data_IF_775603941206
#
_entry.id   IF_775603941206
#
_cell.length_a   1.000
_cell.length_b   1.000
_cell.length_c   1.000
_cell.angle_alpha   90.00
_cell.angle_beta   90.00
_cell.angle_gamma   90.00
#
_symmetry.space_group_name_H-M   'P 1'
#
loop_
_entity.id
_entity.type
_entity.pdbx_description
1 polymer ?
#
# COMPACT_ATOMS: atom_id res chain seq x y z
N UNK A 1 14.07 0.93 22.75
CA UNK A 1 13.72 0.32 21.62
C UNK A 1 11.87 0.25 21.24
N UNK A 2 11.18 -0.23 21.77
CA UNK A 2 10.31 -0.97 21.23
C UNK A 2 8.81 0.21 21.01
N UNK A 3 9.40 1.11 22.25
CA UNK A 3 8.52 2.07 22.45
C UNK A 3 8.49 3.16 20.93
N UNK A 4 9.93 3.28 20.77
CA UNK A 4 10.07 4.05 19.21
C UNK A 4 9.23 3.35 18.52
N UNK A 5 9.69 1.71 17.81
CA UNK A 5 9.17 1.27 16.87
C UNK A 5 7.49 1.51 16.92
N UNK A 6 6.83 1.50 18.13
CA UNK A 6 5.50 1.49 18.06
C UNK A 6 5.31 3.09 17.93
N UNK A 7 5.78 4.08 18.39
CA UNK A 7 5.14 5.41 17.37
C UNK A 7 5.59 5.41 16.54
N UNK A 8 6.82 5.04 15.82
CA UNK A 8 7.08 5.18 14.29
C UNK A 8 5.69 4.91 13.96
N UNK A 9 5.18 3.48 14.04
CA UNK A 9 4.12 2.91 13.38
C UNK A 9 3.17 3.20 13.44
N UNK A 10 2.24 3.86 14.71
CA UNK A 10 1.18 4.40 14.37
C UNK A 10 1.10 5.86 13.69
N UNK A 11 2.65 6.96 14.11
CA UNK A 11 2.29 8.28 13.66
C UNK A 11 2.12 8.08 12.01
N UNK A 12 3.12 7.01 11.25
CA UNK A 12 2.61 6.68 9.86
C UNK A 12 1.18 5.94 9.41
N UNK A 13 1.35 5.14 10.48
CA UNK A 13 -0.43 4.88 10.04
C UNK A 13 -1.64 5.99 10.16
N UNK A 14 -1.77 6.93 11.07
CA UNK A 14 -2.30 7.77 11.17
C UNK A 14 -2.09 8.98 9.68
N UNK A 15 -0.90 8.87 9.50
CA UNK A 15 -0.70 10.00 8.31
C UNK A 15 -0.77 9.08 6.76
N UNK A 16 -1.27 8.06 6.94
CA UNK A 16 -1.53 6.98 5.51
C UNK A 16 -2.65 7.34 5.40
N UNK A 17 -3.62 6.92 7.03
CA UNK A 17 -5.14 7.26 6.55
C UNK A 17 -5.52 8.71 6.57
N UNK A 18 -4.75 9.46 6.45
CA UNK A 18 -4.92 11.04 6.09
C UNK A 18 -5.04 11.20 4.75
N UNK A 19 -3.98 10.99 4.10
CA UNK A 19 -3.70 10.63 2.70
C UNK A 19 -4.90 10.16 1.74
N UNK A 20 -5.40 8.83 2.51
CA UNK A 20 -5.71 7.68 1.74
C UNK A 20 -7.90 8.50 1.99
N UNK A 21 -7.94 9.09 3.10
CA UNK A 21 -9.39 9.76 3.33
C UNK A 21 -9.30 11.01 2.39
N UNK A 22 -8.71 11.82 2.00
CA UNK A 22 -8.14 12.70 0.95
C UNK A 22 -8.63 12.17 -0.55
N UNK A 23 -8.22 11.16 -0.61
CA UNK A 23 -8.43 10.39 -2.18
C UNK A 23 -9.78 10.49 -1.82
N UNK A 24 -10.30 9.56 -1.02
CA UNK A 24 -11.71 9.16 -1.14
C UNK A 24 -12.95 10.40 -0.91
N UNK A 25 -12.45 11.26 -0.46
CA UNK A 25 -12.78 12.19 -0.56
C UNK A 25 -13.01 13.08 -2.21
N UNK A 26 -11.81 12.89 -3.10
CA UNK A 26 -11.84 13.44 -4.39
C UNK A 26 -10.67 14.32 -4.44
N UNK A 27 -9.99 15.11 -2.94
CA UNK A 27 -8.89 15.65 -3.26
C UNK A 27 -8.26 15.07 -3.58
N UNK A 28 -6.88 15.94 -4.30
CA UNK A 28 -5.72 15.89 -5.24
C UNK A 28 -4.60 14.54 -4.29
N UNK A 29 -4.51 13.50 -5.04
CA UNK A 29 -3.42 12.82 -3.93
C UNK A 29 -2.07 13.47 -3.58
N UNK A 30 -1.86 13.47 -2.18
CA UNK A 30 -0.66 14.57 -1.37
C UNK A 30 0.87 12.90 -1.50
N UNK A 31 0.98 12.69 -3.00
CA UNK A 31 1.89 11.26 -2.75
C UNK A 31 3.29 11.41 -2.31
N UNK A 32 3.68 12.62 -2.37
CA UNK A 32 4.71 12.91 -1.81
C UNK A 32 4.77 12.87 -0.21
N UNK A 33 3.69 13.12 -0.01
CA UNK A 33 4.25 13.37 1.55
C UNK A 33 4.01 11.29 2.60
N UNK A 34 4.20 10.33 1.53
CA UNK A 34 3.76 8.82 1.26
C UNK A 34 5.24 8.43 2.38
N UNK A 35 6.43 9.56 1.20
CA UNK A 35 7.93 8.96 0.70
C UNK A 35 8.54 9.24 2.30
N UNK A 36 8.60 9.90 2.94
CA UNK A 36 8.77 10.00 4.39
C UNK A 36 8.39 9.13 5.38
N UNK A 37 7.55 8.72 4.90
CA UNK A 37 6.67 8.32 5.86
C UNK A 37 7.39 6.41 5.79
N UNK A 38 7.81 5.95 4.58
CA UNK A 38 7.83 4.77 4.03
C UNK A 38 9.79 4.90 4.49
N UNK A 39 10.39 5.76 4.61
CA UNK A 39 11.59 6.00 4.97
C UNK A 39 11.57 5.81 5.89
N UNK A 40 11.11 6.25 7.24
CA UNK A 40 11.18 5.97 8.42
C UNK A 40 10.15 4.89 8.71
N UNK A 41 9.43 4.22 8.47
CA UNK A 41 9.21 2.76 8.10
C UNK A 41 10.77 1.91 7.63
N UNK A 42 11.20 2.23 7.15
CA UNK A 42 12.25 1.47 6.20
C UNK A 42 13.56 1.33 7.49
N UNK A 43 13.80 2.77 7.96
CA UNK A 43 14.47 3.16 9.18
C UNK A 43 14.61 2.18 10.53
N UNK A 44 13.28 2.37 10.99
CA UNK A 44 13.06 1.29 12.02
C UNK A 44 13.00 -0.27 11.86
N UNK A 45 12.26 -0.37 10.50
CA UNK A 45 12.58 -1.64 10.35
C UNK A 45 14.15 -2.39 9.83
N UNK A 46 14.33 -1.99 9.34
CA UNK A 46 16.27 -2.26 9.51
C UNK A 46 16.62 -1.80 10.88
N UNK A 47 16.86 -0.95 11.46
CA UNK A 47 17.04 -1.57 13.37
C UNK A 47 16.73 -2.14 13.88
N UNK A 48 15.43 -2.40 13.73
CA UNK A 48 14.72 -3.33 14.45
C UNK A 48 13.43 -4.40 14.25
N UNK A 49 13.72 -5.06 13.41
CA UNK A 49 12.89 -5.61 12.51
C UNK A 49 11.53 -7.15 12.99
N UNK A 50 12.15 -7.41 14.49
CA UNK A 50 11.13 -7.78 15.30
C UNK A 50 9.99 -7.31 15.77
N UNK A 51 10.89 -6.13 16.75
CA UNK A 51 9.94 -4.74 17.01
C UNK A 51 8.83 -4.43 15.93
N UNK A 52 8.78 -4.17 14.90
CA UNK A 52 7.96 -3.58 13.67
C UNK A 52 6.98 -4.74 13.51
N UNK A 53 7.79 -5.92 13.62
CA UNK A 53 6.48 -7.26 13.03
C UNK A 53 5.56 -7.08 14.47
N UNK A 54 6.04 -7.02 15.63
CA UNK A 54 5.27 -7.07 17.07
C UNK A 54 4.34 -6.12 16.95
N UNK A 55 4.52 -5.03 16.66
CA UNK A 55 3.78 -3.63 16.29
C UNK A 55 2.76 -4.02 15.23
N UNK A 56 2.79 -4.24 14.11
CA UNK A 56 1.93 -4.72 13.05
C UNK A 56 1.04 -5.82 13.37
N UNK A 57 1.94 -6.75 13.99
CA UNK A 57 0.46 -8.28 14.66
C UNK A 57 -0.32 -7.74 15.73
N UNK A 58 0.66 -6.48 17.06
CA UNK A 58 -0.84 -6.05 17.79
C UNK A 58 -1.59 -5.03 17.00
N UNK A 59 -1.28 -4.42 16.19
CA UNK A 59 -2.47 -3.64 15.23
C UNK A 59 -3.29 -4.27 14.72
N UNK A 60 -3.02 -5.37 13.75
CA UNK A 60 -3.91 -6.40 13.60
C UNK A 60 -5.14 -6.59 14.44
N UNK A 61 -4.37 -7.03 15.81
CA UNK A 61 -5.46 -7.46 16.47
C UNK A 61 -6.35 -7.05 17.00
N UNK A 62 -5.96 -5.49 17.38
CA UNK A 62 -6.53 -4.31 17.59
C UNK A 62 -7.78 -3.58 16.61
N UNK A 63 -7.24 -3.43 15.04
CA UNK A 63 -8.11 -2.82 14.01
C UNK A 63 -8.83 -3.85 13.72
N UNK A 64 -10.56 -3.48 13.71
CA UNK A 64 -11.62 -3.93 13.01
C UNK A 64 -11.95 -3.61 11.58
N UNK A 65 -11.71 -2.84 11.63
CA UNK A 65 -11.81 -1.99 10.09
C UNK A 65 -10.50 -2.56 8.64
N UNK A 66 -10.96 -3.14 7.90
CA UNK A 66 -10.56 -3.44 6.71
C UNK A 66 -10.36 -1.97 5.30
N UNK A 67 -10.12 -0.79 6.11
CA UNK A 67 -9.67 0.06 4.83
C UNK A 67 -8.94 -0.07 3.82
N UNK A 68 -8.69 0.39 2.94
CA UNK A 68 -7.51 0.58 1.70
C UNK A 68 -6.51 0.94 2.34
N UNK A 69 -6.31 2.04 3.54
CA UNK A 69 -5.32 2.65 3.99
C UNK A 69 -4.04 1.59 5.10
N UNK A 70 -5.41 0.70 5.81
CA UNK A 70 -5.02 -0.20 6.68
C UNK A 70 -4.27 -0.89 5.76
N UNK A 71 -5.00 -2.02 4.50
CA UNK A 71 -4.50 -2.72 3.66
C UNK A 71 -2.89 -2.39 3.16
N UNK A 72 -2.56 -1.23 2.54
CA UNK A 72 -1.69 -0.52 2.04
C UNK A 72 -0.66 -0.70 2.60
N UNK A 73 -1.35 -0.26 4.33
CA UNK A 73 0.17 0.25 5.65
C UNK A 73 0.56 -1.63 5.51
N UNK A 74 -0.53 -2.49 5.77
CA UNK A 74 -0.10 -3.68 6.27
C UNK A 74 1.05 -4.62 4.57
N UNK A 75 0.72 -4.69 3.89
CA UNK A 75 1.03 -5.04 2.93
C UNK A 75 2.86 -4.56 2.24
N UNK A 76 2.89 -2.88 3.29
CA UNK A 76 3.83 -2.54 2.75
C UNK A 76 5.35 -2.60 3.99
N UNK A 77 4.35 -2.76 5.19
CA UNK A 77 5.01 -3.08 6.76
C UNK A 77 6.04 -4.57 6.14
N UNK A 78 5.23 -5.72 5.80
CA UNK A 78 5.44 -6.63 5.48
C UNK A 78 6.62 -6.91 4.46
N UNK A 79 6.34 -6.40 2.97
CA UNK A 79 6.86 -6.08 1.93
C UNK A 79 8.09 -5.59 2.34
N UNK A 80 8.66 -4.69 3.35
CA UNK A 80 9.66 -3.97 3.58
C UNK A 80 10.89 -5.18 4.77
N UNK A 81 10.05 -6.05 5.30
CA UNK A 81 10.72 -7.33 6.10
C UNK A 81 11.32 -8.07 5.62
N UNK A 82 9.94 -7.94 4.74
CA UNK A 82 10.78 -9.57 3.55
C UNK A 82 11.81 -8.96 2.57
N UNK A 83 11.70 -8.07 1.98
CA UNK A 83 12.71 -7.23 1.27
C UNK A 83 13.98 -7.09 2.00
N UNK A 84 14.09 -6.75 3.46
CA UNK A 84 15.66 -6.77 4.08
C UNK A 84 16.08 -7.94 4.54
N UNK A 85 15.02 -8.81 5.23
CA UNK A 85 15.30 -10.32 5.82
C UNK A 85 15.87 -10.81 4.11
N UNK A 86 15.96 -10.26 2.82
CA UNK A 86 16.37 -10.93 1.54
C UNK A 86 17.17 -10.55 1.02
N UNK A 87 18.10 -9.60 1.51
CA UNK A 87 18.57 -8.86 0.93
C UNK A 87 18.77 -7.62 -0.13
N UNK A 88 17.35 -7.52 -0.09
CA UNK A 88 16.76 -6.33 -1.47
C UNK A 88 17.80 -5.45 -1.57
N UNK A 89 18.46 -4.68 -2.29
CA UNK A 89 18.96 -3.85 -2.57
C UNK A 89 18.53 -2.42 -1.78
N UNK A 90 19.15 -1.34 -1.08
CA UNK A 90 18.98 -0.67 -0.71
C UNK A 90 18.19 0.22 -1.44
N UNK A 91 18.52 0.59 -2.78
CA UNK A 91 18.26 1.49 -3.91
C UNK A 91 16.86 1.16 -4.11
N UNK A 92 16.47 -0.12 -3.85
CA UNK A 92 14.86 -0.34 -4.09
C UNK A 92 13.71 -0.76 -3.02
N UNK A 93 14.31 -0.35 -1.90
CA UNK A 93 13.14 -0.69 -0.89
C UNK A 93 12.07 0.55 -0.60
N UNK A 94 12.69 1.79 -1.07
CA UNK A 94 11.79 2.92 -1.03
C UNK A 94 10.99 2.64 -2.15
N UNK A 95 10.89 1.89 -3.18
CA UNK A 95 10.13 1.97 -4.22
C UNK A 95 9.07 0.39 -3.82
N UNK A 96 9.87 -0.55 -3.62
CA UNK A 96 9.06 -1.57 -2.92
C UNK A 96 7.69 -1.20 -2.24
N UNK A 97 8.54 -0.33 -0.73
CA UNK A 97 7.44 0.26 0.19
C UNK A 97 6.63 1.30 -0.77
N UNK A 98 6.97 1.90 -1.48
CA UNK A 98 5.54 2.77 -2.06
C UNK A 98 4.76 2.15 -2.76
N UNK A 99 5.38 1.22 -3.80
CA UNK A 99 4.78 0.24 -4.56
C UNK A 99 3.44 -0.52 -3.69
N UNK A 100 4.36 -1.24 -3.02
CA UNK A 100 3.43 -1.95 -1.74
C UNK A 100 2.26 -1.51 -1.27
N UNK A 101 2.48 0.12 -1.06
CA UNK A 101 1.58 0.80 -0.27
C UNK A 101 0.40 1.70 -0.61
N UNK A 102 0.49 1.51 -2.27
CA UNK A 102 -0.05 2.38 -2.92
C UNK A 102 -1.00 1.57 -3.75
N UNK A 103 -0.29 0.01 -3.83
CA UNK A 103 -1.25 -0.74 -5.00
C UNK A 103 -2.33 -0.96 -5.21
N UNK A 104 -3.03 -0.64 -3.95
CA UNK A 104 -4.75 -1.04 -3.94
C UNK A 104 -5.14 0.48 -4.18
N UNK A 105 -4.69 1.75 -4.34
CA UNK A 105 -5.08 3.00 -4.68
C UNK A 105 -6.09 3.29 -5.92
N UNK A 106 -6.43 2.22 -6.84
CA UNK A 106 -7.32 2.09 -7.76
C UNK A 106 -8.89 2.16 -7.58
N UNK A 107 -8.87 1.29 -6.19
CA UNK A 107 -10.22 1.41 -5.76
C UNK A 107 -10.53 2.24 -5.38
N UNK A 108 -10.34 3.64 -5.06
CA UNK A 108 -11.21 4.73 -4.72
C UNK A 108 -11.55 5.26 -5.93
N UNK A 109 -11.55 4.94 -6.98
CA UNK A 109 -12.65 5.05 -8.55
C UNK A 109 -13.43 4.07 -8.43
N UNK A 110 -13.44 2.86 -7.62
CA UNK A 110 -14.77 2.23 -7.92
C UNK A 110 -15.63 2.49 -6.63
N UNK A 111 -16.72 1.81 -7.35
CA UNK A 111 -17.98 2.34 -6.00
C UNK A 111 -18.06 1.35 -4.88
N UNK A 112 -17.63 2.28 -3.87
CA UNK A 112 -17.55 1.90 -2.51
C UNK A 112 -18.36 0.48 -2.19
N UNK A 113 -19.51 0.21 -2.25
CA UNK A 113 -20.38 -0.60 -2.50
C UNK A 113 -19.54 -1.94 -2.90
N UNK A 114 -19.15 -1.98 -4.04
CA UNK A 114 -18.22 -3.14 -4.72
C UNK A 114 -17.07 -3.93 -4.07
N UNK A 115 -16.11 -2.85 -3.54
CA UNK A 115 -14.84 -3.37 -3.30
C UNK A 115 -14.86 -3.42 -1.24
N UNK A 116 -16.55 -3.62 -1.13
CA UNK A 116 -16.92 -3.69 0.39
C UNK A 116 -17.75 -4.43 0.39
N UNK A 117 -17.97 -5.05 -0.93
CA UNK A 117 -18.76 -6.04 -0.64
C UNK A 117 -18.34 -7.48 -0.03
N UNK A 118 -19.32 -8.14 1.22
CA UNK A 118 -18.86 -9.58 1.67
C UNK A 118 -19.51 -10.40 1.22
N UNK A 119 -20.62 -10.22 0.09
CA UNK A 119 -21.00 -11.84 -0.64
C UNK A 119 -20.36 -11.78 -1.97
N UNK A 120 -20.08 -12.96 -2.50
CA UNK A 120 -19.33 -13.86 -4.08
C UNK A 120 -19.58 -11.87 -5.09
N UNK A 121 -18.55 -11.91 -5.87
CA UNK A 121 -18.81 -10.98 -7.17
C UNK A 121 -19.65 -11.67 -7.88
N UNK A 122 -20.40 -10.95 -8.62
CA UNK A 122 -21.29 -11.07 -10.36
C UNK A 122 -19.47 -11.65 -11.19
N UNK A 123 -19.50 -11.90 -12.00
CA UNK A 123 -18.42 -11.86 -13.28
C UNK A 123 -18.39 -10.37 -13.57
N UNK A 124 -19.33 -9.71 -13.90
CA UNK A 124 -18.83 -8.04 -14.09
C UNK A 124 -18.32 -7.15 -13.36
N UNK A 125 -19.05 -7.32 -11.97
CA UNK A 125 -17.89 -7.16 -11.02
C UNK A 125 -17.17 -7.37 -10.74
N UNK A 126 -16.30 -8.51 -10.93
CA UNK A 126 -14.48 -8.94 -11.10
C UNK A 126 -14.45 -8.54 -12.00
N UNK A 127 -15.02 -8.09 -13.46
CA UNK A 127 -14.32 -7.29 -14.43
C UNK A 127 -13.99 -6.05 -14.27
N UNK A 128 -14.78 -5.24 -13.35
CA UNK A 128 -14.76 -3.86 -12.69
C UNK A 128 -13.79 -4.02 -12.18
N UNK A 129 -13.60 -4.57 -10.77
CA UNK A 129 -12.72 -4.71 -9.36
C UNK A 129 -11.14 -4.82 -10.18
N UNK A 130 -11.13 -6.19 -11.46
CA UNK A 130 -9.61 -6.02 -12.30
C UNK A 130 -9.22 -5.15 -12.72
N UNK A 131 -10.04 -3.72 -12.90
CA UNK A 131 -9.61 -2.73 -13.90
C UNK A 131 -8.85 -1.91 -12.74
N UNK A 132 -8.52 -1.78 -11.21
CA UNK A 132 -7.79 -1.03 -10.20
C UNK A 132 -7.17 -0.87 -10.15
N UNK A 133 -5.43 -1.84 -11.03
CA UNK A 133 -4.48 -1.30 -11.27
C UNK A 133 -4.14 0.10 -12.32
N UNK A 134 -5.02 -0.28 -13.54
CA UNK A 134 -5.30 0.56 -14.55
C UNK A 134 -6.07 2.40 -13.92
N UNK A 135 -6.93 1.71 -12.69
CA UNK A 135 -7.30 3.26 -12.41
C UNK A 135 -6.53 3.70 -11.58
N UNK A 136 -5.60 2.73 -10.47
CA UNK A 136 -4.85 3.53 -9.91
C UNK A 136 -3.33 4.63 -10.84
N UNK A 137 -2.63 4.12 -11.98
CA UNK A 137 -2.29 4.79 -12.86
C UNK A 137 -2.82 6.33 -13.46
N UNK A 138 -4.11 6.39 -13.43
CA UNK A 138 -5.06 7.40 -13.55
C UNK A 138 -5.08 8.27 -12.25
N UNK A 139 -5.00 7.65 -11.32
CA UNK A 139 -4.70 8.10 -9.99
C UNK A 139 -3.60 9.37 -9.78
N UNK A 140 -2.73 8.43 -9.85
CA UNK A 140 -1.04 8.77 -9.94
C UNK A 140 -0.43 9.87 -11.10
N UNK A 141 -0.98 9.60 -12.32
CA UNK A 141 -1.20 10.95 -13.00
C UNK A 141 -1.34 12.39 -12.72
N UNK A 142 -2.41 12.21 -11.50
CA UNK A 142 -2.92 13.71 -10.56
C UNK A 142 -1.40 14.42 -10.24
N UNK A 143 -0.70 13.31 -9.75
CA UNK A 143 0.37 13.40 -8.69
C UNK A 143 1.54 14.35 -9.00
N UNK A 144 2.03 14.33 -10.20
CA UNK A 144 3.34 14.41 -11.11
C UNK A 144 4.37 13.43 -10.86
N UNK A 145 5.66 13.54 -11.42
CA UNK A 145 6.22 11.86 -11.52
C UNK A 145 6.34 11.26 -10.14
N UNK A 146 6.13 10.11 -10.39
CA UNK A 146 5.94 8.97 -9.40
C UNK A 146 7.21 7.94 -10.29
N UNK A 147 8.50 7.33 -9.65
CA UNK A 147 9.45 6.34 -9.72
C UNK A 147 8.64 5.21 -10.96
N UNK A 148 9.06 5.09 -11.97
CA UNK A 148 8.55 3.87 -12.82
C UNK A 148 9.03 2.58 -11.84
N UNK A 149 9.81 2.38 -10.82
CA UNK A 149 9.60 1.44 -10.43
C UNK A 149 8.54 1.20 -9.65
N UNK A 150 8.04 2.03 -8.80
CA UNK A 150 6.61 2.02 -8.19
C UNK A 150 5.16 2.09 -9.30
N UNK A 151 5.33 2.67 -10.46
CA UNK A 151 3.95 2.52 -11.50
C UNK A 151 4.08 1.28 -11.81
N UNK A 152 5.06 0.66 -12.35
CA UNK A 152 5.44 -1.02 -12.60
C UNK A 152 5.03 -1.87 -11.41
N UNK A 153 5.16 -1.88 -10.03
CA UNK A 153 4.70 -2.66 -8.98
C UNK A 153 3.06 -2.49 -8.92
N UNK A 154 2.33 -1.30 -9.35
CA UNK A 154 1.02 -0.87 -8.83
C UNK A 154 0.56 -1.39 -9.94
N UNK A 155 0.89 -1.13 -10.96
CA UNK A 155 0.63 -1.73 -12.10
C UNK A 155 0.61 -3.56 -12.38
N UNK A 156 1.58 -3.84 -12.08
CA UNK A 156 1.73 -5.77 -12.36
C UNK A 156 1.33 -7.03 -11.00
N UNK A 157 0.99 -6.14 -9.58
CA UNK A 157 1.02 -6.91 -8.79
C UNK A 157 0.05 -8.11 -8.94
N UNK A 158 -0.61 -7.87 -9.80
CA UNK A 158 -1.99 -9.06 -9.97
C UNK A 158 -1.69 -9.58 -11.39
N UNK A 159 -0.14 -9.38 -11.83
CA UNK A 159 0.58 -10.22 -12.90
C UNK A 159 0.82 -11.74 -12.34
N UNK A 160 0.86 -12.44 -13.30
CA UNK A 160 1.79 -13.86 -12.98
C UNK A 160 2.96 -13.90 -14.19
N UNK A 161 4.25 -14.60 -13.16
CA UNK A 161 5.25 -14.99 -14.33
C UNK A 161 4.59 -15.22 -15.59
N UNK A 162 3.87 -16.18 -15.70
CA UNK A 162 3.24 -16.84 -17.33
C UNK A 162 2.52 -15.95 -17.93
N UNK A 163 1.73 -14.68 -17.45
CA UNK A 163 0.98 -13.70 -18.04
C UNK A 163 -0.33 -14.38 -18.23
N UNK A 164 -0.90 -15.36 -17.15
CA UNK A 164 -2.16 -15.17 -17.37
C UNK A 164 -2.71 -14.39 -16.14
N UNK A 165 -2.26 -13.35 -15.20
CA UNK A 165 -2.24 -12.49 -14.14
C UNK A 165 -3.49 -11.46 -15.39
N UNK A 166 -3.59 -10.00 -14.49
CA UNK A 166 -4.14 -8.89 -15.24
C UNK A 166 -3.34 -7.62 -14.85
N UNK A 167 -3.06 -6.70 -15.30
CA UNK A 167 -4.16 -5.96 -16.22
C UNK A 167 -3.63 -6.55 -17.88
N UNK A 168 -2.13 -7.45 -17.46
CA UNK A 168 -1.64 -7.44 -19.04
C UNK A 168 -1.26 -6.44 -19.66
#
# INVERSE_FOLDING_TARGET
>A
QAAVAAAAYRESMAAVERVFSDLEAGNPPKIAALKPIVSRLLEQIVAQPEAMLIQFCLDKVRRFDATLANHGMDVCVLTLILAVENGCAEADLESLGLGALLHDIGYVRLPRNLYRKTTPLTDQEQILMKQHPQLAATVLTQVGSIPDAVSRIILQHHEYQDGSGFPQ
#
